data_IF_749977058770
#
_entry.id   IF_749977058770
#
_cell.length_a   1.000
_cell.length_b   1.000
_cell.length_c   1.000
_cell.angle_alpha   90.00
_cell.angle_beta   90.00
_cell.angle_gamma   90.00
#
_symmetry.space_group_name_H-M   'P 1'
#
loop_
_entity.id
_entity.type
_entity.pdbx_description
1 polymer ?
#
# COMPACT_ATOMS: atom_id res chain seq x y z
N UNK A 1 12.63 4.58 -1.92
CA UNK A 1 12.43 3.74 -0.13
C UNK A 1 11.96 2.23 -1.07
N UNK A 2 13.18 1.50 -0.18
CA UNK A 2 13.58 0.14 -0.75
C UNK A 2 12.98 -0.68 -0.46
N UNK A 3 12.41 -1.94 -0.76
CA UNK A 3 11.97 -2.87 -0.39
C UNK A 3 12.70 -4.24 0.36
N UNK A 4 12.26 -4.68 1.29
CA UNK A 4 13.13 -5.53 2.10
C UNK A 4 12.41 -6.58 3.06
N UNK A 5 12.03 -7.71 3.21
CA UNK A 5 11.82 -8.53 4.08
C UNK A 5 10.15 -9.01 4.10
N UNK A 6 9.85 -8.71 3.34
CA UNK A 6 7.87 -8.66 2.81
C UNK A 6 7.66 -9.44 1.72
N UNK A 7 9.00 -9.73 0.82
CA UNK A 7 8.76 -10.33 -0.85
C UNK A 7 7.94 -11.79 -0.68
N UNK A 8 7.91 -12.61 0.30
CA UNK A 8 7.14 -13.42 -0.06
C UNK A 8 5.64 -13.15 0.29
N UNK A 9 5.33 -12.44 1.85
CA UNK A 9 3.95 -12.03 1.80
C UNK A 9 3.37 -10.75 0.72
N UNK A 10 4.39 -10.48 0.01
CA UNK A 10 3.58 -9.29 -0.94
C UNK A 10 3.53 -10.47 -2.35
N UNK A 11 4.26 -11.33 -2.70
CA UNK A 11 3.87 -12.25 -3.82
C UNK A 11 2.80 -13.16 -3.43
N UNK A 12 2.47 -13.75 -1.88
CA UNK A 12 1.36 -14.66 -2.06
C UNK A 12 -0.09 -13.63 -1.92
N UNK A 13 0.34 -12.29 -1.75
CA UNK A 13 -0.67 -11.25 -2.06
C UNK A 13 -1.56 -11.15 -3.89
N UNK A 14 -0.03 -11.26 -4.35
CA UNK A 14 -0.61 -10.88 -5.79
C UNK A 14 -0.67 -12.17 -6.58
N UNK A 15 -0.78 -13.31 -6.28
CA UNK A 15 -1.18 -14.68 -6.76
C UNK A 15 -2.90 -14.68 -6.40
N UNK A 16 -3.29 -13.48 -5.60
CA UNK A 16 -4.54 -13.19 -6.34
C UNK A 16 -5.22 -11.95 -6.63
N UNK A 17 -4.35 -11.18 -7.51
CA UNK A 17 -4.35 -10.21 -8.07
C UNK A 17 -4.17 -10.47 -9.23
N UNK A 18 -5.78 -10.10 -10.48
CA UNK A 18 -5.62 -10.36 -11.92
C UNK A 18 -4.70 -8.95 -12.53
N UNK A 19 -4.71 -9.06 -13.93
CA UNK A 19 -4.25 -7.89 -14.35
C UNK A 19 -5.58 -6.66 -14.59
N UNK A 20 -6.84 -6.71 -14.86
CA UNK A 20 -7.78 -5.64 -15.28
C UNK A 20 -7.77 -5.49 -13.21
N UNK A 21 -7.36 -5.83 -12.42
CA UNK A 21 -7.50 -5.29 -10.75
C UNK A 21 -6.91 -4.32 -10.44
N UNK A 22 -7.19 -3.43 -10.09
CA UNK A 22 -5.79 -1.82 -9.59
C UNK A 22 -5.07 -1.73 -8.41
N UNK A 23 -4.36 -1.52 -8.68
CA UNK A 23 -3.51 -1.89 -7.27
C UNK A 23 -2.83 0.52 -6.73
N UNK A 24 -3.42 0.35 -6.06
CA UNK A 24 -2.98 1.59 -5.12
C UNK A 24 -2.14 0.88 -4.05
N UNK A 25 -1.15 2.08 -3.65
CA UNK A 25 -0.24 2.26 -2.86
C UNK A 25 0.41 3.25 -2.55
N UNK A 26 1.31 3.23 -1.54
CA UNK A 26 2.41 4.21 -1.19
C UNK A 26 3.57 4.57 -2.22
N UNK A 27 4.10 5.53 -1.53
CA UNK A 27 5.43 5.81 -2.12
C UNK A 27 6.36 4.71 -2.38
N UNK A 28 6.28 3.71 -1.76
CA UNK A 28 7.21 2.32 -1.41
C UNK A 28 6.47 1.34 -2.58
N UNK A 29 6.37 1.60 -4.00
CA UNK A 29 5.72 0.75 -4.88
C UNK A 29 6.13 -0.09 -5.70
N UNK A 30 7.53 -0.08 -5.80
CA UNK A 30 8.25 -0.74 -6.80
C UNK A 30 8.04 -2.30 -7.08
N UNK A 31 7.83 -2.78 -5.76
CA UNK A 31 7.72 -4.57 -6.27
C UNK A 31 6.29 -4.35 -6.70
N UNK A 32 5.08 -4.03 -6.56
CA UNK A 32 3.64 -3.87 -6.58
C UNK A 32 3.77 -3.95 -8.23
N UNK A 33 4.62 -2.29 -8.61
CA UNK A 33 4.75 -2.34 -9.91
C UNK A 33 5.51 -3.62 -10.98
N UNK A 34 6.34 -4.00 -10.27
CA UNK A 34 6.88 -5.21 -10.60
C UNK A 34 6.26 -6.18 -11.21
N UNK A 35 5.33 -6.65 -10.22
CA UNK A 35 4.45 -7.68 -10.18
C UNK A 35 2.96 -7.56 -10.58
N UNK A 36 2.61 -6.31 -11.01
CA UNK A 36 1.79 -6.11 -12.25
C UNK A 36 1.79 -6.17 -13.83
N UNK A 37 3.24 -6.35 -13.89
CA UNK A 37 3.82 -6.71 -15.39
C UNK A 37 4.25 -5.06 -15.68
N UNK A 38 4.38 -4.36 -14.85
CA UNK A 38 5.28 -2.92 -15.36
C UNK A 38 6.69 -3.61 -15.86
N UNK A 39 7.42 -3.54 -16.68
CA UNK A 39 8.74 -3.70 -17.78
C UNK A 39 9.57 -2.94 -16.48
N UNK A 40 10.49 -3.80 -16.35
CA UNK A 40 11.56 -3.13 -15.55
C UNK A 40 12.60 -1.77 -15.92
N UNK A 41 12.32 -1.94 -17.15
CA UNK A 41 13.18 -0.47 -17.88
C UNK A 41 12.29 1.02 -17.94
N UNK A 42 10.67 0.65 -17.69
CA UNK A 42 10.35 1.64 -17.77
C UNK A 42 10.08 2.50 -16.18
N UNK A 43 10.13 1.20 -15.20
CA UNK A 43 10.06 1.75 -13.67
C UNK A 43 11.55 2.12 -13.56
N UNK A 44 12.53 1.94 -13.60
CA UNK A 44 13.81 2.53 -13.73
C UNK A 44 13.98 3.83 -14.55
N UNK A 45 13.51 4.19 -15.97
CA UNK A 45 13.16 5.54 -16.36
C UNK A 45 12.51 6.37 -15.45
N UNK A 46 11.73 6.32 -15.13
CA UNK A 46 10.56 7.07 -13.74
C UNK A 46 11.49 7.23 -12.74
N UNK A 47 11.87 6.48 -12.15
CA UNK A 47 13.00 6.38 -11.01
C UNK A 47 14.34 7.47 -11.45
N UNK A 48 15.08 7.10 -12.88
CA UNK A 48 16.03 8.37 -13.15
C UNK A 48 15.10 9.78 -13.31
N UNK A 49 13.80 9.98 -14.06
CA UNK A 49 13.45 10.95 -13.37
C UNK A 49 12.90 11.89 -12.23
N UNK A 50 12.93 11.19 -11.38
CA UNK A 50 12.84 11.84 -10.35
C UNK A 50 11.49 11.65 -9.52
N UNK A 51 10.59 10.42 -10.50
CA UNK A 51 9.29 9.99 -9.99
C UNK A 51 8.78 8.68 -9.26
N UNK A 52 9.92 8.33 -8.31
CA UNK A 52 10.20 7.08 -7.47
C UNK A 52 9.25 7.11 -6.72
N UNK A 53 8.30 7.86 -6.26
CA UNK A 53 7.91 7.79 -5.05
C UNK A 53 6.22 8.60 -5.19
N UNK A 54 6.25 8.53 -6.78
CA UNK A 54 5.12 8.99 -7.53
C UNK A 54 4.42 7.92 -8.97
N UNK A 55 4.70 6.54 -8.71
CA UNK A 55 4.37 6.21 -9.58
C UNK A 55 3.11 5.46 -10.14
N UNK A 56 3.35 5.96 -12.00
CA UNK A 56 1.73 5.67 -11.93
C UNK A 56 1.67 5.07 -13.16
N UNK A 57 1.15 4.01 -13.24
CA UNK A 57 0.93 2.43 -14.83
C UNK A 57 -0.60 2.62 -15.14
N UNK A 58 -1.44 3.86 -15.51
CA UNK A 58 -2.55 3.48 -15.70
C UNK A 58 -2.71 2.09 -16.49
N UNK A 59 -1.72 1.82 -17.40
CA UNK A 59 -2.22 1.02 -18.88
C UNK A 59 -2.18 -0.02 -17.90
N UNK A 60 -1.67 -0.69 -16.70
CA UNK A 60 -1.28 -1.46 -16.19
C UNK A 60 -1.98 -1.54 -14.74
N UNK A 61 -2.94 -0.63 -14.58
CA UNK A 61 -3.76 -0.86 -13.21
C UNK A 61 -2.88 0.05 -12.10
N UNK A 62 -2.01 0.78 -12.08
CA UNK A 62 -0.92 1.23 -10.90
C UNK A 62 -1.42 2.51 -10.65
N UNK A 63 -1.68 2.96 -9.05
CA UNK A 63 -1.39 4.06 -8.69
C UNK A 63 -0.53 4.12 -7.28
N UNK A 64 0.43 5.33 -7.26
CA UNK A 64 1.39 5.69 -5.72
C UNK A 64 0.81 6.89 -5.72
N UNK A 65 1.03 6.96 -4.28
CA UNK A 65 0.72 8.42 -3.93
C UNK A 65 2.40 8.75 -2.57
N UNK A 66 2.95 9.94 -2.93
CA UNK A 66 3.29 10.31 -1.86
C UNK A 66 3.33 10.54 -0.66
N UNK A 67 1.76 10.97 -0.76
CA UNK A 67 1.12 11.95 0.47
C UNK A 67 0.45 10.29 1.43
N UNK A 68 0.88 10.50 2.65
CA UNK A 68 0.16 9.38 3.71
C UNK A 68 -1.17 9.51 3.29
N UNK A 69 -1.70 8.65 3.11
CA UNK A 69 -3.28 7.95 3.51
C UNK A 69 -3.69 8.52 2.15
N UNK A 70 -3.01 9.28 0.98
CA UNK A 70 -3.66 9.62 0.09
C UNK A 70 -4.48 9.09 -1.36
N UNK A 71 -3.94 7.81 -1.17
CA UNK A 71 -4.03 7.10 -1.65
C UNK A 71 -5.67 6.05 -1.48
N UNK A 72 -5.95 6.30 -0.62
CA UNK A 72 -6.88 5.48 0.38
C UNK A 72 -8.40 6.16 -0.57
N UNK A 73 -8.67 7.69 -0.26
CA UNK A 73 -9.62 7.98 -1.20
C UNK A 73 -9.96 7.66 -2.34
N UNK A 74 -8.86 7.81 -2.98
CA UNK A 74 -8.86 7.38 -4.29
C UNK A 74 -9.22 6.18 -4.87
N UNK A 75 -8.85 5.14 -3.87
CA UNK A 75 -9.30 3.56 -3.72
C UNK A 75 -10.11 3.27 -3.87
N UNK A 76 -10.86 4.00 -2.74
CA UNK A 76 -12.60 4.00 -2.40
C UNK A 76 -13.06 4.18 -4.03
N UNK A 77 -12.59 5.31 -4.15
CA UNK A 77 -13.23 6.30 -5.18
C UNK A 77 -13.38 4.93 -6.99
N UNK A 78 -12.71 4.76 -6.71
CA UNK A 78 -12.63 3.63 -8.08
C UNK A 78 -13.05 2.27 -7.69
N UNK A 79 -13.31 1.83 -6.09
CA UNK A 79 -14.27 0.71 -5.96
C UNK A 79 -15.58 1.03 -6.43
N UNK A 80 -16.06 2.33 -6.40
CA UNK A 80 -17.76 2.68 -6.01
C UNK A 80 -17.79 3.10 -7.48
N UNK A 81 -16.31 3.20 -8.73
CA UNK A 81 -17.10 3.76 -9.86
C UNK A 81 -17.01 2.30 -10.39
N UNK A 82 -16.26 0.77 -10.51
CA UNK A 82 -16.63 -0.48 -10.75
C UNK A 82 -18.01 -0.90 -10.45
N UNK A 83 -17.76 -0.53 -9.24
CA UNK A 83 -18.83 -1.12 -8.70
C UNK A 83 -20.37 -0.45 -9.44
N UNK A 84 -20.65 0.72 -9.64
CA UNK A 84 -21.34 1.28 -10.55
C UNK A 84 -21.39 0.80 -12.22
N UNK A 85 -20.27 0.41 -12.69
CA UNK A 85 -20.21 0.17 -14.18
C UNK A 85 -20.64 -1.48 -14.06
N UNK A 86 -20.86 -1.84 -12.81
CA UNK A 86 -20.80 -3.53 -12.88
C UNK A 86 -19.71 -4.29 -13.84
N UNK A 87 -18.23 -3.88 -13.08
CA UNK A 87 -17.10 -4.37 -13.97
C UNK A 87 -16.58 -5.20 -13.34
N UNK A 88 -15.78 -7.05 -13.11
CA UNK A 88 -15.31 -7.70 -12.70
C UNK A 88 -14.11 -7.57 -12.35
N UNK A 89 -14.00 -6.21 -12.77
CA UNK A 89 -12.37 -5.48 -11.80
C UNK A 89 -12.51 -5.17 -10.54
N UNK A 90 -11.09 -5.57 -9.54
CA UNK A 90 -11.50 -5.25 -7.76
C UNK A 90 -10.16 -4.05 -7.99
N UNK A 91 -10.09 -3.44 -6.43
CA UNK A 91 -9.05 -2.71 -5.97
C UNK A 91 -8.41 -3.01 -4.96
N UNK A 92 -7.10 -3.15 -5.11
CA UNK A 92 -6.47 -3.44 -3.87
C UNK A 92 -5.81 -2.45 -3.33
N UNK A 93 -5.65 -2.24 -2.13
CA UNK A 93 -4.94 -0.65 -1.77
C UNK A 93 -3.97 -1.37 -0.68
N UNK A 94 -3.03 -1.23 -0.67
CA UNK A 94 -1.60 -1.40 -0.06
C UNK A 94 -1.92 0.00 0.97
N UNK A 95 -1.19 -0.15 1.95
CA UNK A 95 -1.05 1.01 3.17
C UNK A 95 0.03 0.20 4.54
N UNK A 96 0.52 1.22 4.99
CA UNK A 96 1.32 0.68 5.89
C UNK A 96 0.84 0.63 7.22
N UNK A 97 1.17 0.27 8.81
CA UNK A 97 0.86 0.17 9.89
C UNK A 97 0.61 1.56 10.50
N UNK A 98 1.30 1.71 10.62
CA UNK A 98 1.17 3.63 11.33
C UNK A 98 -0.13 4.34 10.04
N UNK A 99 -0.35 4.14 8.57
CA UNK A 99 -1.62 4.49 7.73
C UNK A 99 -2.67 4.08 9.11
N UNK A 100 -2.84 2.54 8.73
CA UNK A 100 -4.00 2.22 9.17
C UNK A 100 -4.84 2.42 10.63
N UNK A 101 -4.08 3.56 11.09
CA UNK A 101 -4.16 4.14 12.37
C UNK A 101 -4.73 5.02 12.08
N UNK A 102 -4.76 6.22 11.10
CA UNK A 102 -4.99 7.69 10.75
C UNK A 102 -6.45 7.00 10.46
N UNK A 103 -7.37 8.31 10.68
CA UNK A 103 -8.73 8.75 10.51
C UNK A 103 -9.41 8.36 9.10
N UNK A 104 -8.60 9.37 8.16
CA UNK A 104 -8.55 8.27 6.51
C UNK A 104 -8.96 7.10 6.33
N UNK A 105 -8.12 6.11 7.16
CA UNK A 105 -8.38 4.75 6.65
C UNK A 105 -9.37 4.04 7.46
N UNK A 106 -9.55 4.23 8.48
CA UNK A 106 -10.51 4.25 9.16
C UNK A 106 -11.84 4.16 8.50
N UNK A 107 -12.11 5.91 8.20
CA UNK A 107 -12.99 5.69 7.10
C UNK A 107 -13.42 5.58 6.10
N UNK A 108 -12.50 4.83 5.29
CA UNK A 108 -12.65 4.09 4.10
C UNK A 108 -12.79 2.94 4.32
N UNK A 109 -12.23 2.22 5.06
CA UNK A 109 -12.62 0.83 5.48
C UNK A 109 -14.09 0.60 5.82
N UNK A 110 -14.23 1.34 6.51
CA UNK A 110 -15.69 1.80 7.27
C UNK A 110 -16.91 1.57 6.20
N UNK A 111 -16.45 2.67 5.18
CA UNK A 111 -17.09 3.07 3.94
C UNK A 111 -17.34 2.25 3.20
N UNK A 112 -16.25 1.69 2.94
CA UNK A 112 -16.42 -0.22 1.93
C UNK A 112 -16.96 -0.90 2.59
N UNK A 113 -16.79 -1.16 3.68
CA UNK A 113 -17.63 -2.44 4.08
C UNK A 113 -19.16 -2.09 3.85
N UNK A 114 -19.50 -1.64 4.34
CA UNK A 114 -21.18 -0.85 4.65
C UNK A 114 -21.29 -0.65 3.12
N UNK A 115 -20.84 -0.22 1.95
CA UNK A 115 -21.44 0.14 1.02
C UNK A 115 -20.81 -1.52 0.02
N UNK A 116 -20.51 -2.48 0.97
CA UNK A 116 -19.36 -3.72 -0.20
C UNK A 116 -19.10 -3.42 -1.28
N UNK A 117 -18.31 -2.90 -1.24
CA UNK A 117 -17.57 -2.12 -2.82
C UNK A 117 -16.14 -3.37 -2.96
N UNK A 118 -16.17 -3.54 -3.94
CA UNK A 118 -14.98 -4.40 -4.83
C UNK A 118 -13.43 -4.23 -4.18
N UNK A 119 -13.40 -3.60 -3.26
CA UNK A 119 -11.44 -3.24 -2.78
C UNK A 119 -11.26 -4.33 -1.16
N UNK A 120 -9.94 -4.39 -1.56
CA UNK A 120 -9.21 -5.38 -0.63
C UNK A 120 -8.22 -4.43 0.20
N UNK A 121 -7.95 -4.18 1.36
CA UNK A 121 -6.98 -3.69 2.38
C UNK A 121 -6.03 -4.18 2.55
N UNK A 122 -4.72 -3.65 2.02
CA UNK A 122 -3.43 -4.78 2.37
C UNK A 122 -2.62 -3.80 3.41
N UNK A 123 -2.32 -4.40 4.84
CA UNK A 123 -1.99 -3.35 5.76
C UNK A 123 -0.11 -4.30 6.02
N UNK A 124 0.63 -3.23 5.68
CA UNK A 124 2.06 -3.78 5.96
C UNK A 124 2.80 -3.15 7.09
N UNK A 125 2.79 -4.27 8.30
CA UNK A 125 3.42 -3.72 8.99
C UNK A 125 4.72 -3.93 9.72
N UNK A 126 5.86 -3.07 9.57
CA UNK A 126 7.27 -3.10 10.09
C UNK A 126 7.48 -2.29 11.15
N UNK A 127 6.52 -1.88 12.17
CA UNK A 127 6.20 -1.45 13.52
C UNK A 127 6.64 -0.09 13.93
N UNK A 128 7.24 0.44 12.32
CA UNK A 128 7.64 2.00 12.07
C UNK A 128 7.16 2.96 11.13
N UNK A 129 6.94 4.06 11.38
CA UNK A 129 6.79 5.43 10.48
C UNK A 129 8.17 5.98 10.56
N UNK A 130 8.90 5.88 9.45
CA UNK A 130 10.50 6.73 9.46
C UNK A 130 10.89 5.87 10.76
N UNK A 131 11.41 7.04 11.79
CA UNK A 131 11.92 6.32 13.25
C UNK A 131 11.14 6.46 14.36
N UNK A 132 9.77 6.13 14.16
CA UNK A 132 8.67 6.47 15.34
C UNK A 132 8.69 5.23 15.38
N UNK A 133 8.14 4.59 16.48
CA UNK A 133 7.58 3.24 16.90
C UNK A 133 5.86 3.13 17.06
N UNK A 134 4.93 2.21 15.71
CA UNK A 134 3.97 2.48 15.56
C UNK A 134 3.07 2.17 16.66
N UNK A 135 3.53 1.42 17.82
CA UNK A 135 2.80 0.76 18.71
C UNK A 135 2.66 2.04 20.24
N UNK A 136 4.10 2.46 20.30
CA UNK A 136 4.61 3.45 21.21
C UNK A 136 3.90 5.28 20.64
N UNK A 137 3.60 5.51 19.89
CA UNK A 137 2.72 6.60 19.01
C UNK A 137 1.55 6.40 19.66
N UNK A 138 0.90 5.26 19.07
CA UNK A 138 -0.48 5.14 19.65
C UNK A 138 -1.02 4.91 21.10
N UNK A 139 0.06 4.23 22.11
CA UNK A 139 -0.08 3.77 23.08
C UNK A 139 -0.95 2.81 23.22
N UNK A 140 -0.93 1.31 22.49
CA UNK A 140 -1.40 0.59 22.49
C UNK A 140 0.19 -0.80 22.26
N UNK A 141 -0.47 -2.22 22.44
CA UNK A 141 0.14 -3.11 22.80
C UNK A 141 0.03 -3.85 21.09
N UNK A 142 -1.46 -3.48 20.64
CA UNK A 142 -2.13 -4.46 19.31
C UNK A 142 -2.52 -3.39 18.55
N UNK A 143 -2.05 -3.14 17.31
CA UNK A 143 -2.91 -2.44 16.10
C UNK A 143 -4.15 -2.66 15.30
N UNK A 144 -5.15 -1.87 15.29
CA UNK A 144 -6.21 -2.22 15.34
C UNK A 144 -6.79 -3.52 14.34
N UNK A 145 -6.18 -3.66 13.39
CA UNK A 145 -6.20 -4.66 12.13
C UNK A 145 -5.53 -6.42 12.83
N UNK A 146 -4.03 -6.00 13.66
CA UNK A 146 -3.26 -7.09 14.15
C UNK A 146 -4.24 -8.04 14.31
N UNK A 147 -3.51 -9.54 13.93
CA UNK A 147 -4.22 -10.63 14.50
C UNK A 147 -5.78 -10.77 14.38
N UNK A 148 -6.31 -9.94 13.20
CA UNK A 148 -8.06 -9.90 13.17
C UNK A 148 -8.02 -10.79 11.64
N UNK A 149 -9.06 -11.87 11.71
CA UNK A 149 -9.54 -12.25 10.35
C UNK A 149 -10.57 -11.78 10.04
N UNK A 150 -10.56 -10.55 8.65
CA UNK A 150 -10.53 -9.73 8.00
C UNK A 150 -11.59 -9.79 6.85
N UNK A 151 -12.67 -10.35 6.26
CA UNK A 151 -12.66 -10.18 5.16
C UNK A 151 -12.46 -9.40 3.85
N UNK A 152 -12.10 -8.14 4.40
CA UNK A 152 -11.26 -7.26 3.60
C UNK A 152 -9.85 -6.95 3.59
N UNK A 153 -9.57 -7.22 4.92
CA UNK A 153 -8.10 -7.04 5.17
C UNK A 153 -7.48 -8.01 4.93
N UNK A 154 -5.97 -8.46 4.42
CA UNK A 154 -4.76 -8.63 4.70
C UNK A 154 -3.97 -7.65 5.58
N UNK A 155 -3.25 -8.66 6.65
CA UNK A 155 -2.15 -7.95 7.67
C UNK A 155 -1.27 -9.13 7.65
N UNK A 156 0.36 -8.35 7.16
CA UNK A 156 1.01 -9.14 7.58
C UNK A 156 2.27 -8.61 8.21
N UNK A 157 3.31 -9.03 8.74
CA UNK A 157 4.54 -8.06 9.65
C UNK A 157 5.70 -8.53 8.69
N UNK A 158 6.70 -7.74 8.72
CA UNK A 158 8.02 -7.72 8.06
C UNK A 158 9.13 -6.97 8.95
N UNK A 159 10.04 -7.14 9.13
CA UNK A 159 11.62 -6.64 9.60
C UNK A 159 12.28 -6.18 8.18
N UNK A 160 12.49 -5.13 8.35
CA UNK A 160 13.13 -4.01 7.02
C UNK A 160 14.75 -4.04 7.51
N UNK A 161 15.66 -4.05 6.98
CA UNK A 161 17.15 -3.76 6.70
C UNK A 161 17.45 -2.54 6.39
N UNK A 162 16.56 -2.11 5.85
CA UNK A 162 16.63 -0.46 4.83
C UNK A 162 16.63 0.39 6.15
N UNK A 163 17.25 1.99 6.63
CA UNK A 163 17.00 2.91 7.54
C UNK A 163 15.51 3.51 6.31
N UNK A 164 14.57 4.18 6.76
CA UNK A 164 13.39 4.66 6.64
C UNK A 164 14.20 6.05 5.70
N UNK A 165 14.39 6.67 6.76
CA UNK A 165 15.16 8.09 6.42
C UNK A 165 17.05 8.11 6.97
N UNK A 166 17.65 8.83 5.66
CA UNK A 166 19.01 8.99 5.63
C UNK A 166 19.46 7.68 5.34
N UNK A 167 21.22 7.66 5.28
CA UNK A 167 22.15 6.68 4.90
C UNK A 167 22.13 5.37 5.89
N UNK A 168 21.51 5.26 6.48
CA UNK A 168 21.79 4.85 7.94
C UNK A 168 22.76 5.54 8.77
N UNK A 169 23.61 6.70 8.68
CA UNK A 169 24.34 7.56 8.88
C UNK A 169 23.87 8.81 8.92
N UNK A 170 24.21 9.70 9.75
CA UNK A 170 23.65 10.85 9.83
C UNK A 170 24.23 11.84 8.99
N UNK A 171 24.22 12.07 8.03
CA UNK A 171 24.87 13.04 6.91
C UNK A 171 24.33 14.26 6.88
N UNK A 172 25.03 15.11 7.39
CA UNK A 172 24.81 16.22 7.46
C UNK A 172 25.43 17.63 6.06
N UNK A 173 24.88 18.14 5.67
CA UNK A 173 25.57 19.20 4.48
C UNK A 173 25.95 20.35 4.97
#
# INVERSE_FOLDING_TARGET
>A
HLYYGNEDQIIKVFENIRSQDWVFCSWRSHYQCLLKGVPPKEIKEEIIAGRSISLCFPDYQIYSSALVGGSLPVAVGTAIAIKRKDEDSKVYCFMGDMTSETGIAHECIKYSRNHQLPIHFIIEDNSKSVCTDTRETWNVSSLSYEEKHDSNITYYHYETKYPHAGAGTRVQF
#
